data_IF_012660471323
#
_entry.id   IF_012660471323
#
_cell.length_a   1.000
_cell.length_b   1.000
_cell.length_c   1.000
_cell.angle_alpha   90.00
_cell.angle_beta   90.00
_cell.angle_gamma   90.00
#
_symmetry.space_group_name_H-M   'P 1'
#
loop_
_entity.id
_entity.type
_entity.pdbx_description
1 polymer ?
#
# COMPACT_ATOMS: atom_id res chain seq x y z
N UNK A 1 -22.12 11.45 18.39
CA UNK A 1 -22.25 10.87 17.00
C UNK A 1 -22.99 9.19 18.11
N UNK A 2 -24.28 8.79 17.62
CA UNK A 2 -24.81 7.58 18.08
C UNK A 2 -24.70 6.55 17.30
N UNK A 3 -24.54 5.36 17.75
CA UNK A 3 -24.21 4.11 16.97
C UNK A 3 -25.90 3.72 16.67
N UNK A 4 -26.47 3.22 15.79
CA UNK A 4 -27.42 2.10 15.73
C UNK A 4 -26.94 0.84 16.28
N UNK A 5 -27.67 0.08 16.60
CA UNK A 5 -28.09 -1.44 17.51
C UNK A 5 -29.54 -1.59 16.87
N UNK A 6 -29.94 -2.63 16.21
CA UNK A 6 -30.88 -2.96 15.32
C UNK A 6 -31.97 -2.06 15.45
N UNK A 7 -31.77 -1.35 14.56
CA UNK A 7 -32.32 0.25 14.37
C UNK A 7 -32.75 1.65 15.53
N UNK A 8 -32.69 1.24 16.77
CA UNK A 8 -32.41 2.10 17.86
C UNK A 8 -31.16 2.79 18.09
N UNK A 9 -31.20 4.19 18.38
CA UNK A 9 -30.03 4.91 18.46
C UNK A 9 -29.40 4.83 19.95
N UNK A 10 -27.95 4.34 19.89
CA UNK A 10 -27.94 4.49 21.36
C UNK A 10 -27.66 6.00 21.78
N UNK A 11 -27.49 6.30 22.96
CA UNK A 11 -26.76 6.92 24.15
C UNK A 11 -25.35 8.14 23.09
N UNK A 12 -25.45 9.27 22.91
CA UNK A 12 -24.56 9.93 22.61
C UNK A 12 -23.55 10.03 23.02
N UNK A 13 -21.94 9.96 22.38
CA UNK A 13 -20.95 9.73 22.87
C UNK A 13 -20.04 10.84 22.12
N UNK A 14 -18.78 11.16 22.30
CA UNK A 14 -18.13 12.45 22.03
C UNK A 14 -17.49 11.49 21.59
N UNK A 15 -16.59 11.46 20.34
CA UNK A 15 -15.72 11.35 19.85
C UNK A 15 -14.24 12.03 20.18
N UNK A 16 -13.67 11.71 21.06
CA UNK A 16 -12.60 12.21 21.45
C UNK A 16 -10.76 12.28 20.36
N UNK A 17 -11.47 11.03 19.63
CA UNK A 17 -10.21 11.06 19.08
C UNK A 17 -10.45 10.51 17.49
N UNK A 18 -9.98 11.04 16.70
CA UNK A 18 -9.99 10.30 15.18
C UNK A 18 -10.71 11.09 14.48
N UNK A 19 -10.87 10.85 12.83
CA UNK A 19 -11.51 11.31 11.78
C UNK A 19 -12.58 10.37 11.55
N UNK A 20 -13.87 10.80 10.81
CA UNK A 20 -15.25 10.01 10.62
C UNK A 20 -14.88 9.07 8.91
N UNK A 21 -14.50 8.08 9.10
CA UNK A 21 -14.57 7.09 7.81
C UNK A 21 -15.83 7.75 6.58
N UNK A 22 -15.88 7.82 5.69
CA UNK A 22 -16.48 8.16 4.45
C UNK A 22 -16.81 9.63 4.84
N UNK A 23 -16.83 10.08 5.53
CA UNK A 23 -16.44 11.56 5.19
C UNK A 23 -15.49 12.09 4.65
N UNK A 24 -16.03 13.40 3.12
CA UNK A 24 -15.15 13.76 1.90
C UNK A 24 -14.29 14.65 2.95
N UNK A 25 -14.25 15.31 4.46
CA UNK A 25 -13.34 16.09 4.27
C UNK A 25 -11.92 15.55 5.30
N UNK A 26 -12.31 13.80 5.78
CA UNK A 26 -11.58 13.24 6.28
C UNK A 26 -10.13 12.80 5.96
N UNK A 27 -10.24 12.50 4.41
CA UNK A 27 -8.94 12.21 3.99
C UNK A 27 -8.31 13.23 3.71
N UNK A 28 -8.15 14.66 3.43
CA UNK A 28 -7.90 15.74 3.47
C UNK A 28 -6.95 16.03 4.36
N UNK A 29 -7.95 16.18 6.14
CA UNK A 29 -6.96 16.39 7.20
C UNK A 29 -5.86 15.13 7.33
N UNK A 30 -6.30 13.71 6.98
CA UNK A 30 -5.52 13.17 7.13
C UNK A 30 -4.05 13.63 6.65
N UNK A 31 -4.44 13.96 5.08
CA UNK A 31 -2.79 14.68 4.16
C UNK A 31 -2.17 15.41 5.19
N UNK A 32 -2.88 16.96 5.11
CA UNK A 32 -2.50 17.95 6.58
C UNK A 32 -1.50 17.20 7.10
N UNK A 33 -2.00 16.32 8.57
CA UNK A 33 -1.27 15.91 9.22
C UNK A 33 -0.19 14.91 8.42
N UNK A 34 -0.30 14.19 7.98
CA UNK A 34 0.82 13.03 7.38
C UNK A 34 1.94 13.99 6.32
N UNK A 35 1.84 15.28 5.96
CA UNK A 35 2.89 16.08 5.61
C UNK A 35 3.50 17.20 6.99
N UNK A 36 3.09 17.01 7.69
CA UNK A 36 4.03 16.76 8.71
C UNK A 36 5.41 15.98 9.15
N UNK A 37 4.89 14.81 8.73
CA UNK A 37 6.11 13.67 8.85
C UNK A 37 6.53 13.24 7.83
N UNK A 38 6.21 14.12 6.19
CA UNK A 38 6.77 14.32 4.84
C UNK A 38 7.65 15.21 4.90
N UNK A 39 7.66 16.27 5.82
CA UNK A 39 8.41 17.92 6.40
C UNK A 39 9.95 17.56 6.85
N UNK A 40 9.57 16.35 7.96
CA UNK A 40 10.31 16.26 9.06
C UNK A 40 11.47 14.81 8.55
N UNK A 41 10.65 14.02 7.47
CA UNK A 41 11.87 13.04 6.61
C UNK A 41 12.61 13.89 5.76
N UNK A 42 11.83 15.20 5.05
CA UNK A 42 12.82 15.81 4.22
C UNK A 42 13.69 16.70 4.54
N UNK A 43 13.54 17.04 5.98
CA UNK A 43 14.24 18.29 6.85
C UNK A 43 15.13 17.02 7.08
N UNK A 44 15.21 15.83 7.99
CA UNK A 44 16.27 14.95 7.73
C UNK A 44 17.14 14.50 6.65
N UNK A 45 16.45 14.11 5.44
CA UNK A 45 17.16 13.99 4.30
C UNK A 45 18.31 15.24 3.93
N UNK A 46 17.94 16.77 3.80
CA UNK A 46 18.47 17.43 4.22
C UNK A 46 19.54 17.83 4.81
N UNK A 47 19.96 17.48 6.06
CA UNK A 47 20.68 17.69 7.42
C UNK A 47 21.64 15.87 7.22
N UNK A 48 21.25 15.55 6.43
CA UNK A 48 22.33 14.39 6.26
C UNK A 48 22.33 13.38 7.57
N UNK A 49 21.08 13.22 7.87
CA UNK A 49 20.25 12.08 8.80
C UNK A 49 20.10 10.99 8.54
N UNK A 50 19.06 11.20 7.58
CA UNK A 50 19.04 9.61 6.30
C UNK A 50 19.70 10.38 4.98
N UNK A 51 19.47 9.06 4.25
CA UNK A 51 19.83 9.26 3.06
C UNK A 51 18.60 8.27 2.10
N UNK A 52 17.72 9.05 1.45
CA UNK A 52 16.56 7.94 0.08
C UNK A 52 17.87 8.06 -0.40
N UNK A 53 17.08 7.01 -2.02
CA UNK A 53 17.60 6.61 -3.21
C UNK A 53 17.04 7.54 -4.12
N UNK A 54 18.34 7.38 -5.33
CA UNK A 54 17.96 8.37 -6.90
C UNK A 54 17.62 7.37 -7.77
N UNK A 55 16.82 7.53 -8.27
CA UNK A 55 15.94 7.28 -9.10
C UNK A 55 16.34 7.39 -10.74
N UNK A 56 16.18 6.85 -11.32
CA UNK A 56 16.34 7.42 -13.04
C UNK A 56 18.09 7.51 -13.59
N UNK A 57 18.85 7.50 -12.66
CA UNK A 57 20.47 7.82 -12.89
C UNK A 57 20.41 9.03 -12.35
N UNK A 58 20.11 9.52 -11.21
CA UNK A 58 20.50 10.73 -10.25
C UNK A 58 19.35 11.99 -10.58
N UNK A 59 18.37 11.47 -11.68
CA UNK A 59 17.69 12.33 -11.85
C UNK A 59 16.91 12.98 -10.86
N UNK A 60 16.14 11.94 -10.27
CA UNK A 60 14.92 12.08 -8.61
C UNK A 60 15.37 11.52 -7.43
N UNK A 61 16.19 12.45 -6.61
CA UNK A 61 15.88 11.74 -4.99
C UNK A 61 14.71 11.81 -4.41
N UNK A 62 14.49 10.57 -3.91
CA UNK A 62 13.36 9.96 -3.08
C UNK A 62 13.41 9.29 -2.05
N UNK A 63 13.10 9.94 -1.10
CA UNK A 63 13.25 9.55 0.19
C UNK A 63 11.92 9.10 1.06
N UNK A 64 11.30 9.20 0.77
CA UNK A 64 9.97 8.22 0.77
C UNK A 64 8.97 8.40 0.11
N UNK A 65 7.94 7.42 -0.48
CA UNK A 65 6.74 7.44 -0.85
C UNK A 65 5.48 7.32 0.16
N UNK A 66 4.95 8.07 0.02
CA UNK A 66 3.42 8.08 0.65
C UNK A 66 1.91 8.26 -0.26
N UNK A 67 1.31 7.25 0.31
CA UNK A 67 -0.43 7.02 -0.06
C UNK A 67 -1.11 7.28 1.23
N UNK A 68 -1.79 7.43 1.26
CA UNK A 68 -2.96 7.95 2.19
C UNK A 68 -1.84 6.93 3.98
N UNK A 69 -2.23 6.20 4.23
CA UNK A 69 -1.76 5.21 5.60
C UNK A 69 -0.47 4.36 5.48
N UNK A 70 -0.10 4.13 3.83
CA UNK A 70 0.93 3.77 3.24
C UNK A 70 2.07 4.54 3.22
N UNK A 71 3.38 4.05 4.02
CA UNK A 71 4.78 4.82 3.60
C UNK A 71 5.19 3.40 3.62
N UNK A 72 6.55 3.78 2.36
CA UNK A 72 7.58 3.49 2.09
C UNK A 72 8.79 4.81 2.45
N UNK A 73 10.15 3.83 3.12
CA UNK A 73 11.09 5.46 3.38
C UNK A 73 12.16 4.39 3.02
N UNK A 74 12.77 5.29 1.91
CA UNK A 74 14.48 4.60 1.39
C UNK A 74 15.22 4.90 2.32
N UNK A 75 16.14 4.23 2.52
CA UNK A 75 17.33 4.56 3.77
C UNK A 75 18.73 3.80 3.43
N UNK A 76 19.71 4.47 2.68
CA UNK A 76 21.09 3.33 3.11
C UNK A 76 21.44 2.97 4.45
N UNK A 77 21.42 0.77 4.32
CA UNK A 77 21.27 0.14 5.55
C UNK A 77 22.82 1.06 6.54
N UNK A 78 22.63 1.89 7.22
CA UNK A 78 22.80 2.48 8.24
C UNK A 78 22.00 2.45 10.13
N UNK A 79 22.58 1.90 10.66
CA UNK A 79 21.89 1.81 12.17
C UNK A 79 21.56 2.86 12.62
N UNK A 80 22.54 4.22 12.62
CA UNK A 80 22.31 5.40 12.49
C UNK A 80 21.69 5.66 12.20
N UNK A 81 21.25 6.02 11.01
CA UNK A 81 20.05 6.82 9.71
C UNK A 81 18.84 6.18 10.51
N UNK A 82 18.47 4.39 10.66
CA UNK A 82 17.86 3.96 10.92
C UNK A 82 17.32 4.30 12.76
N UNK A 83 17.79 4.58 13.20
CA UNK A 83 17.70 5.44 14.76
C UNK A 83 16.71 6.64 14.41
N UNK A 84 17.69 7.71 13.25
CA UNK A 84 17.15 8.90 13.32
C UNK A 84 15.94 8.94 12.74
N UNK A 85 15.42 8.18 11.77
CA UNK A 85 13.90 6.99 11.15
C UNK A 85 13.28 7.09 12.49
N UNK A 86 13.32 6.44 12.95
CA UNK A 86 12.51 6.06 14.63
C UNK A 86 12.07 7.51 15.25
N UNK A 87 13.62 7.90 15.83
CA UNK A 87 12.89 9.26 16.17
C UNK A 87 11.74 10.44 15.85
N UNK A 88 11.81 10.45 14.51
CA UNK A 88 11.47 11.00 14.03
C UNK A 88 10.07 10.56 13.27
N UNK A 89 9.60 9.08 13.40
CA UNK A 89 8.38 8.09 13.66
C UNK A 89 8.12 8.61 15.12
N UNK A 90 8.68 8.60 16.14
CA UNK A 90 8.17 8.41 17.41
C UNK A 90 7.80 9.92 17.81
N UNK A 91 8.28 11.12 17.61
CA UNK A 91 8.22 12.30 17.60
C UNK A 91 6.98 12.77 16.86
N UNK A 92 6.49 12.19 15.74
CA UNK A 92 5.44 12.33 14.77
C UNK A 92 4.26 11.19 15.61
N UNK A 93 4.68 10.53 16.20
CA UNK A 93 3.70 9.80 16.90
C UNK A 93 2.51 10.62 18.14
N UNK A 94 3.93 11.38 18.86
CA UNK A 94 3.22 11.98 19.88
C UNK A 94 3.06 13.57 19.73
N UNK A 95 3.17 13.90 18.56
CA UNK A 95 2.85 14.87 17.96
C UNK A 95 1.41 15.20 17.30
N UNK A 96 0.83 14.24 16.53
CA UNK A 96 -0.13 13.61 15.90
C UNK A 96 -1.21 13.10 16.83
N UNK A 97 -0.77 12.56 17.76
CA UNK A 97 -1.65 10.90 18.29
C UNK A 97 -1.60 10.09 17.47
N UNK A 98 -1.35 9.86 16.32
CA UNK A 98 -0.58 8.77 15.26
C UNK A 98 -0.14 7.48 15.97
N UNK A 99 -0.69 6.31 15.38
CA UNK A 99 0.32 5.23 16.20
C UNK A 99 0.89 4.69 14.99
N UNK A 100 2.74 4.33 14.87
CA UNK A 100 2.92 3.50 13.73
C UNK A 100 2.81 2.03 13.65
N UNK A 101 2.18 1.37 13.04
CA UNK A 101 2.16 0.20 13.32
C UNK A 101 3.05 -0.59 12.35
N UNK A 102 4.44 -1.23 13.69
CA UNK A 102 5.66 -1.92 13.50
C UNK A 102 5.41 -2.98 13.44
N UNK A 103 4.22 -3.85 13.46
CA UNK A 103 3.84 -5.29 13.42
C UNK A 103 3.63 -5.76 12.12
N UNK A 104 2.99 -4.90 10.96
CA UNK A 104 2.65 -4.70 9.72
C UNK A 104 3.72 -4.34 8.71
N UNK A 105 5.04 -3.27 9.22
CA UNK A 105 5.76 -2.82 9.27
C UNK A 105 6.90 -3.59 8.91
N UNK A 106 7.54 -3.57 7.73
CA UNK A 106 9.04 -4.19 7.77
C UNK A 106 10.25 -3.62 7.07
N UNK A 107 11.38 -4.48 6.98
CA UNK A 107 12.52 -3.40 6.70
C UNK A 107 12.92 -4.47 5.41
N UNK A 108 13.00 -3.70 3.93
CA UNK A 108 13.20 -4.68 3.04
C UNK A 108 14.45 -4.60 1.86
N UNK A 109 15.42 -4.91 1.82
CA UNK A 109 16.43 -4.58 1.28
C UNK A 109 16.35 -5.35 -0.13
N UNK A 110 16.83 -4.09 -0.63
CA UNK A 110 17.45 -3.92 -2.63
C UNK A 110 18.08 -4.53 -2.70
N UNK A 111 18.54 -5.65 -3.62
CA UNK A 111 19.88 -6.58 -3.79
C UNK A 111 19.55 -7.76 -2.69
N UNK A 112 21.22 -8.39 -2.59
CA UNK A 112 21.82 -9.24 -1.82
C UNK A 112 21.17 -9.42 -1.09
N UNK A 113 20.45 -10.15 0.11
CA UNK A 113 20.50 -10.41 1.29
C UNK A 113 21.54 -10.46 2.17
N UNK A 114 22.11 -9.99 3.31
CA UNK A 114 23.24 -9.75 4.15
C UNK A 114 22.38 -10.29 5.38
N UNK A 115 23.56 -10.99 6.01
CA UNK A 115 22.85 -11.38 7.78
C UNK A 115 22.90 -9.84 8.41
N UNK A 116 23.25 -8.89 8.30
CA UNK A 116 23.09 -7.39 8.46
C UNK A 116 22.07 -7.18 8.64
N UNK A 117 20.73 -7.66 7.64
CA UNK A 117 19.32 -7.27 7.55
C UNK A 117 18.34 -7.39 8.81
N UNK A 118 18.78 -8.43 9.61
CA UNK A 118 18.28 -8.61 10.89
C UNK A 118 18.81 -7.87 11.90
N UNK A 119 19.83 -7.30 11.99
CA UNK A 119 20.05 -6.09 13.28
C UNK A 119 19.34 -4.99 12.88
N UNK A 120 19.40 -4.31 10.92
CA UNK A 120 18.34 -3.68 10.85
C UNK A 120 17.01 -3.90 10.94
N UNK A 121 16.15 -4.51 10.51
CA UNK A 121 15.02 -4.90 11.04
C UNK A 121 14.69 -4.73 12.71
N UNK A 122 15.34 -5.21 13.76
CA UNK A 122 15.59 -5.30 15.30
C UNK A 122 16.00 -3.77 15.36
N UNK A 123 16.67 -2.74 14.78
CA UNK A 123 16.49 -1.30 15.28
C UNK A 123 15.40 -1.06 15.14
N UNK A 124 14.54 -1.20 14.01
CA UNK A 124 13.17 -0.36 14.01
C UNK A 124 11.90 -1.25 14.87
N UNK A 125 12.37 -2.61 15.53
CA UNK A 125 11.14 -3.47 16.01
C UNK A 125 10.11 -4.10 15.01
N UNK A 126 10.76 -4.51 13.69
CA UNK A 126 9.95 -4.73 12.48
C UNK A 126 10.76 -6.11 11.89
N UNK A 127 9.44 -6.90 11.28
CA UNK A 127 10.10 -7.65 10.79
C UNK A 127 10.77 -7.23 9.40
N UNK A 128 12.02 -8.14 9.07
CA UNK A 128 12.72 -8.31 7.50
C UNK A 128 11.98 -9.09 6.61
N UNK A 129 11.72 -8.69 5.29
CA UNK A 129 11.21 -9.24 4.23
C UNK A 129 12.18 -9.35 3.04
N UNK A 130 11.85 -10.33 2.02
CA UNK A 130 12.06 -10.07 1.06
C UNK A 130 11.61 -9.27 0.03
N UNK A 131 12.16 -8.59 -1.67
CA UNK A 131 11.73 -7.68 -2.30
C UNK A 131 10.28 -7.71 -2.59
N UNK A 132 9.74 -8.82 -2.10
CA UNK A 132 8.43 -9.18 -2.78
C UNK A 132 7.04 -8.36 -1.82
N UNK A 133 7.43 -7.46 -1.86
CA UNK A 133 6.12 -6.98 -1.01
C UNK A 133 5.16 -6.14 -1.64
N UNK A 134 3.58 -6.27 -1.40
CA UNK A 134 2.42 -5.93 -1.92
C UNK A 134 2.61 -3.93 -1.22
N UNK A 135 2.67 -3.55 -2.42
CA UNK A 135 2.70 -2.01 -2.06
C UNK A 135 0.98 -1.39 -3.21
N UNK A 136 0.44 -1.31 -2.41
CA UNK A 136 -0.97 -0.22 -3.67
C UNK A 136 -1.66 -1.71 -4.52
N UNK A 137 -1.40 -2.80 -3.92
CA UNK A 137 -1.81 -3.73 -4.33
C UNK A 137 -0.84 -4.75 -5.63
N UNK A 138 0.12 -3.84 -5.65
CA UNK A 138 1.01 -4.55 -6.63
C UNK A 138 2.37 -4.51 -6.07
N UNK A 139 2.63 -6.15 -6.39
CA UNK A 139 4.32 -6.78 -5.86
C UNK A 139 5.38 -6.13 -6.52
N UNK A 140 5.81 -5.09 -5.49
CA UNK A 140 7.29 -5.11 -5.72
C UNK A 140 8.81 -5.69 -6.39
N UNK A 141 9.15 -5.85 -6.80
CA UNK A 141 10.78 -6.93 -7.19
C UNK A 141 10.41 -8.01 -7.64
N UNK A 142 8.89 -7.85 -8.17
CA UNK A 142 8.55 -9.09 -9.11
C UNK A 142 8.77 -8.91 -10.71
N UNK A 143 9.10 -9.51 -11.42
CA UNK A 143 9.15 -9.03 -12.97
C UNK A 143 8.14 -9.17 -13.67
N UNK A 144 7.81 -8.26 -14.43
CA UNK A 144 6.36 -7.68 -15.10
C UNK A 144 5.82 -9.25 -15.97
N UNK A 145 6.75 -9.92 -16.43
CA UNK A 145 6.43 -11.08 -17.36
C UNK A 145 6.28 -12.08 -16.24
N UNK A 146 6.29 -12.19 -14.77
CA UNK A 146 6.15 -13.04 -13.91
C UNK A 146 4.68 -13.68 -13.56
N UNK A 147 4.11 -14.36 -13.53
CA UNK A 147 2.87 -15.08 -13.02
C UNK A 147 2.73 -14.57 -11.48
N UNK A 148 3.70 -14.29 -10.64
CA UNK A 148 3.38 -14.05 -9.78
C UNK A 148 3.54 -12.21 -9.44
N UNK A 149 3.87 -11.62 -10.31
CA UNK A 149 3.29 -10.34 -10.48
C UNK A 149 2.02 -9.94 -10.71
N UNK A 150 1.69 -10.80 -11.19
CA UNK A 150 -0.24 -10.53 -11.50
C UNK A 150 -0.95 -11.53 -10.70
N UNK A 151 -0.12 -12.70 -9.88
CA UNK A 151 -1.36 -13.40 -9.38
C UNK A 151 -2.57 -12.38 -7.94
N UNK A 152 -1.68 -11.48 -8.02
CA UNK A 152 -2.56 -10.08 -6.91
C UNK A 152 -4.06 -9.97 -7.80
N UNK A 153 -3.95 -9.35 -9.36
CA UNK A 153 -4.74 -8.92 -10.02
C UNK A 153 -5.74 -10.36 -10.47
N UNK A 154 -5.21 -11.49 -10.55
CA UNK A 154 -5.76 -12.76 -10.66
C UNK A 154 -6.97 -13.13 -9.53
N UNK A 155 -6.36 -13.15 -8.43
CA UNK A 155 -6.70 -13.63 -6.83
C UNK A 155 -8.38 -12.23 -7.45
N UNK A 156 -7.75 -10.89 -7.31
CA UNK A 156 -9.07 -9.56 -6.95
C UNK A 156 -9.62 -9.96 -8.26
N UNK A 157 -9.84 -10.63 -9.38
CA UNK A 157 -11.13 -10.73 -10.20
C UNK A 157 -11.46 -12.00 -9.65
N UNK A 158 -10.69 -12.79 -9.33
CA UNK A 158 -11.59 -14.18 -8.67
C UNK A 158 -12.12 -14.04 -7.43
N UNK A 159 -11.81 -13.24 -6.82
CA UNK A 159 -12.99 -12.77 -5.37
C UNK A 159 -13.95 -11.98 -5.91
N UNK A 160 -14.33 -10.91 -7.35
CA UNK A 160 -14.91 -10.51 -7.89
C UNK A 160 -15.95 -11.07 -8.49
N UNK A 161 -15.75 -12.27 -9.13
CA UNK A 161 -16.58 -12.96 -9.61
C UNK A 161 -17.28 -14.09 -8.52
N UNK A 162 -16.15 -14.75 -7.69
CA UNK A 162 -17.40 -15.51 -6.83
C UNK A 162 -18.81 -15.25 -6.01
N UNK A 163 -19.01 -14.14 -5.87
CA UNK A 163 -20.20 -13.55 -5.33
C UNK A 163 -21.32 -13.53 -6.90
N UNK A 164 -20.70 -13.00 -7.56
CA UNK A 164 -21.33 -12.73 -8.49
C UNK A 164 -22.22 -14.17 -9.41
N UNK A 165 -21.25 -14.87 -9.46
CA UNK A 165 -21.46 -16.21 -10.43
C UNK A 165 -22.96 -17.03 -9.51
N UNK A 166 -22.90 -16.64 -8.06
CA UNK A 166 -24.19 -17.06 -6.81
C UNK A 166 -25.35 -15.83 -7.26
N UNK A 167 -25.29 -15.25 -7.81
CA UNK A 167 -26.90 -14.73 -8.61
C UNK A 167 -27.15 -14.87 -9.90
N UNK A 168 -28.26 -14.82 -10.06
CA UNK A 168 -29.20 -15.14 -11.20
C UNK A 168 -29.06 -13.82 -11.64
N UNK A 169 -27.87 -13.68 -12.91
CA UNK A 169 -27.62 -12.48 -14.32
C UNK A 169 -27.99 -12.81 -15.29
N UNK A 170 -28.17 -11.56 -15.93
CA UNK A 170 -28.44 -12.38 -17.21
C UNK A 170 -27.16 -12.33 -18.01
N UNK A 171 -26.99 -12.91 -19.35
CA UNK A 171 -25.46 -12.49 -20.09
C UNK A 171 -25.38 -10.93 -20.76
N UNK A 172 -26.18 -10.32 -20.88
CA UNK A 172 -26.14 -8.93 -20.82
C UNK A 172 -25.77 -8.25 -19.61
N UNK A 173 -26.10 -8.37 -18.15
CA UNK A 173 -25.69 -8.03 -16.55
C UNK A 173 -24.44 -8.43 -16.99
N UNK A 174 -24.04 -9.89 -17.40
CA UNK A 174 -22.31 -10.48 -17.04
C UNK A 174 -21.26 -9.79 -17.90
N UNK A 175 -22.01 -9.51 -19.39
CA UNK A 175 -20.80 -8.57 -20.44
C UNK A 175 -20.55 -6.99 -19.22
N UNK A 176 -21.47 -6.34 -19.13
CA UNK A 176 -21.78 -5.35 -18.64
C UNK A 176 -20.81 -5.25 -17.19
N UNK A 177 -21.27 -6.16 -16.58
CA UNK A 177 -20.00 -6.53 -15.39
C UNK A 177 -18.34 -6.86 -15.50
N UNK A 178 -18.22 -7.49 -17.13
CA UNK A 178 -16.61 -7.76 -17.69
C UNK A 178 -16.29 -6.85 -18.14
N UNK A 179 -17.33 -5.97 -18.70
CA UNK A 179 -16.38 -4.28 -19.31
C UNK A 179 -16.67 -3.69 -18.22
N UNK A 180 -17.20 -3.45 -17.72
CA UNK A 180 -17.20 -1.89 -16.35
C UNK A 180 -15.91 -2.14 -15.20
N UNK A 181 -16.12 -3.33 -14.81
CA UNK A 181 -15.43 -3.64 -13.51
C UNK A 181 -14.19 -4.82 -13.44
N UNK A 182 -14.45 -6.20 -14.55
CA UNK A 182 -13.09 -6.87 -14.47
C UNK A 182 -12.10 -6.49 -15.31
N UNK A 183 -12.54 -5.67 -16.42
CA UNK A 183 -11.89 -5.43 -17.68
C UNK A 183 -10.84 -4.09 -16.90
N UNK A 184 -11.69 -3.24 -15.87
CA UNK A 184 -10.90 -1.98 -15.48
C UNK A 184 -9.78 -2.50 -14.11
N UNK A 185 -9.91 -3.63 -14.05
CA UNK A 185 -8.70 -4.13 -12.86
C UNK A 185 -7.40 -4.37 -13.71
N UNK A 186 -7.32 -5.24 -14.32
CA UNK A 186 -6.22 -5.67 -15.45
C UNK A 186 -5.58 -4.62 -15.92
N UNK A 187 -6.36 -3.04 -16.31
CA UNK A 187 -6.10 -2.24 -17.15
C UNK A 187 -5.26 -1.42 -16.02
N UNK A 188 -5.48 -0.58 -15.00
CA UNK A 188 -5.03 -0.07 -14.18
C UNK A 188 -3.35 -0.68 -14.10
N UNK A 189 -3.27 -2.05 -13.77
CA UNK A 189 -2.10 -2.55 -13.61
C UNK A 189 -1.04 -2.35 -14.46
N UNK A 190 -1.82 -2.69 -16.16
CA UNK A 190 -0.94 -2.35 -17.46
C UNK A 190 -1.20 -1.05 -17.45
N UNK A 191 -1.31 0.23 -17.50
CA UNK A 191 -0.33 1.43 -17.03
C UNK A 191 0.51 1.29 -16.99
N UNK A 192 1.38 0.32 -15.52
CA UNK A 192 3.00 0.57 -15.24
C UNK A 192 3.67 -0.72 -15.60
N UNK A 193 2.92 -1.39 -16.08
CA UNK A 193 3.60 -3.01 -16.60
C UNK A 193 2.68 -3.60 -17.55
N UNK A 194 4.24 -3.84 -18.58
CA UNK A 194 3.21 -4.67 -19.66
C UNK A 194 2.69 -5.99 -19.43
N UNK A 195 1.49 -6.60 -19.87
CA UNK A 195 1.54 -7.75 -18.93
C UNK A 195 1.94 -8.75 -20.67
N UNK A 196 1.93 -10.04 -20.44
CA UNK A 196 2.83 -11.02 -21.09
C UNK A 196 1.02 -11.78 -21.36
N UNK A 197 1.55 -12.28 -22.79
CA UNK A 197 0.72 -13.11 -23.53
C UNK A 197 -0.37 -14.06 -22.79
N UNK A 198 0.83 -14.62 -21.90
CA UNK A 198 0.32 -16.39 -21.15
C UNK A 198 -0.83 -15.95 -19.69
N UNK A 199 -0.88 -14.50 -19.42
CA UNK A 199 -1.02 -14.03 -18.34
C UNK A 199 -2.53 -13.21 -18.68
N UNK A 200 -2.58 -12.66 -20.13
CA UNK A 200 -3.80 -11.95 -20.66
C UNK A 200 -4.72 -13.29 -20.93
N UNK A 201 -4.40 -14.60 -21.73
CA UNK A 201 -5.19 -15.66 -21.92
C UNK A 201 -5.65 -16.08 -20.69
N UNK A 202 -4.64 -16.18 -18.89
CA UNK A 202 -5.62 -16.26 -18.21
C UNK A 202 -6.75 -15.74 -17.47
N UNK A 203 -7.17 -14.09 -18.05
CA UNK A 203 -7.63 -13.66 -17.33
C UNK A 203 -8.56 -13.49 -18.25
N UNK A 204 -8.39 -13.72 -19.40
CA UNK A 204 -9.16 -13.86 -20.68
C UNK A 204 -10.55 -14.80 -20.38
N UNK A 205 -9.71 -16.28 -20.33
CA UNK A 205 -9.94 -17.45 -19.52
C UNK A 205 -11.28 -17.56 -18.84
N UNK A 206 -10.93 -16.59 -17.54
CA UNK A 206 -11.82 -15.63 -16.49
C UNK A 206 -12.82 -15.57 -16.78
N UNK A 207 -12.88 -14.44 -17.79
CA UNK A 207 -13.94 -13.77 -18.20
C UNK A 207 -15.03 -14.43 -18.86
N UNK A 208 -14.31 -15.46 -19.56
CA UNK A 208 -15.15 -16.47 -20.71
C UNK A 208 -15.69 -17.28 -19.86
N UNK A 209 -15.33 -17.55 -18.97
CA UNK A 209 -15.77 -18.82 -18.22
C UNK A 209 -17.14 -18.23 -17.21
N UNK A 210 -16.96 -16.58 -16.99
CA UNK A 210 -17.99 -16.18 -16.21
C UNK A 210 -19.08 -15.55 -17.37
N UNK A 211 -19.34 -15.33 -18.48
CA UNK A 211 -20.15 -15.10 -19.66
C UNK A 211 -20.80 -16.38 -19.85
#
# INVERSE_FOLDING_TARGET
MSVMIIGSPMTHFSITRGLRRGDALSPFLFNIVAEGLSCSLQKANDLDMMYGEDFGGKRIHVPYLQFADAMIIFAKPNVVFLHNIKRILRCFELASGLKVNFFESCVVRVGKKVEQDTVLAKTLYCKSASLSITYLGLTLGAHPSSKAFWNSVIEKIQNRLTPWKRKFLTKGDMLVLIKSVLSSIPTFFMAISKISVSIAQIIEKLQMRFL
#
